data_IF_764416518830
#
_entry.id   IF_764416518830
#
_cell.length_a   1.000
_cell.length_b   1.000
_cell.length_c   1.000
_cell.angle_alpha   90.00
_cell.angle_beta   90.00
_cell.angle_gamma   90.00
#
_symmetry.space_group_name_H-M   'P 1'
#
loop_
_entity.id
_entity.type
_entity.pdbx_description
1 polymer ?
#
# COMPACT_ATOMS: atom_id res chain seq x y z
N UNK A 1 15.86 -17.80 21.84
CA UNK A 1 14.60 -17.41 21.39
C UNK A 1 15.18 -15.93 20.87
N UNK A 2 15.18 -16.40 19.20
CA UNK A 2 15.18 -14.85 18.36
C UNK A 2 14.03 -14.08 18.41
N UNK A 3 14.33 -12.66 18.79
CA UNK A 3 12.88 -12.08 18.71
C UNK A 3 12.83 -11.63 17.08
N UNK A 4 11.45 -12.20 16.82
CA UNK A 4 10.86 -11.70 15.65
C UNK A 4 10.36 -10.21 15.77
N UNK A 5 11.36 -9.12 15.22
CA UNK A 5 11.11 -8.27 15.14
C UNK A 5 10.27 -7.94 13.61
N UNK A 6 8.70 -8.08 14.10
CA UNK A 6 8.23 -7.13 13.05
C UNK A 6 8.07 -6.27 12.84
N UNK A 7 8.91 -5.87 11.89
CA UNK A 7 9.23 -4.17 11.83
C UNK A 7 7.88 -3.73 11.47
N UNK A 8 7.42 -2.56 11.50
CA UNK A 8 6.24 -1.69 11.54
C UNK A 8 6.42 -1.10 9.76
N UNK A 9 4.78 -1.77 9.37
CA UNK A 9 4.83 -1.93 7.58
C UNK A 9 4.49 -0.25 7.34
N UNK A 10 5.51 0.56 7.28
CA UNK A 10 5.47 1.55 6.54
C UNK A 10 5.69 1.43 5.45
N UNK A 11 5.04 1.68 3.91
CA UNK A 11 5.33 0.26 2.90
C UNK A 11 6.25 1.00 2.10
N UNK A 12 6.80 -0.23 1.18
CA UNK A 12 7.72 0.11 0.52
C UNK A 12 7.68 -1.00 -0.66
N UNK A 13 7.81 -0.99 -2.11
CA UNK A 13 7.81 -1.62 -3.24
C UNK A 13 9.11 -2.29 -4.13
N UNK A 14 8.81 -2.83 -4.97
CA UNK A 14 9.04 -3.35 -5.96
C UNK A 14 8.75 -3.89 -7.08
N UNK A 15 8.77 -3.58 -8.21
CA UNK A 15 8.58 -4.28 -9.49
C UNK A 15 8.44 -5.62 -9.98
N UNK A 16 7.83 -6.57 -10.45
CA UNK A 16 8.21 -7.89 -10.99
C UNK A 16 8.06 -7.64 -12.70
N UNK A 17 8.37 -8.39 -13.52
CA UNK A 17 7.65 -8.39 -15.30
C UNK A 17 7.44 -9.50 -15.42
N UNK A 18 5.95 -9.75 -15.52
CA UNK A 18 5.56 -10.45 -16.31
C UNK A 18 5.84 -10.42 -17.56
N UNK A 19 6.04 -11.75 -18.30
CA UNK A 19 6.16 -11.98 -19.67
C UNK A 19 4.80 -12.49 -20.63
N UNK A 20 4.03 -12.17 -21.38
CA UNK A 20 2.66 -12.51 -21.92
C UNK A 20 3.36 -13.58 -22.44
N UNK A 21 2.37 -14.79 -22.57
CA UNK A 21 2.27 -15.67 -23.81
C UNK A 21 1.16 -15.50 -24.69
N UNK A 22 0.97 -15.02 -25.40
CA UNK A 22 0.28 -14.77 -26.21
C UNK A 22 -0.99 -16.28 -27.22
N UNK A 23 -1.88 -16.66 -26.87
CA UNK A 23 -2.58 -17.95 -26.84
C UNK A 23 -3.50 -17.63 -28.13
N UNK A 24 -3.72 -17.80 -28.94
CA UNK A 24 -4.51 -17.29 -30.39
C UNK A 24 -5.59 -18.77 -29.59
N UNK A 25 -7.35 -17.85 -29.66
CA UNK A 25 -8.30 -18.68 -30.32
C UNK A 25 -9.50 -18.37 -31.34
N UNK A 26 -10.16 -19.05 -31.80
CA UNK A 26 -11.00 -18.72 -32.77
C UNK A 26 -12.34 -18.66 -32.27
N UNK A 27 -13.16 -18.11 -33.23
CA UNK A 27 -14.64 -17.61 -33.35
C UNK A 27 -15.48 -19.07 -32.91
N UNK A 28 -16.86 -18.43 -31.96
CA UNK A 28 -18.28 -18.86 -32.39
C UNK A 28 -18.98 -18.75 -31.59
N UNK A 29 -19.21 -17.92 -30.89
CA UNK A 29 -20.48 -17.83 -30.15
C UNK A 29 -21.32 -16.69 -29.89
N UNK A 30 -22.65 -16.22 -30.63
CA UNK A 30 -22.96 -15.00 -30.43
C UNK A 30 -24.21 -15.19 -28.97
N UNK A 31 -22.88 -15.10 -28.06
CA UNK A 31 -23.09 -14.31 -26.41
C UNK A 31 -23.21 -13.10 -25.79
N UNK A 32 -23.93 -12.37 -25.22
CA UNK A 32 -23.44 -10.97 -25.38
C UNK A 32 -22.23 -10.81 -24.24
N UNK A 33 -21.07 -10.44 -25.24
CA UNK A 33 -19.53 -10.71 -25.02
C UNK A 33 -19.93 -9.35 -23.46
N UNK A 34 -20.02 -10.10 -22.65
CA UNK A 34 -18.93 -9.04 -21.24
C UNK A 34 -17.83 -8.70 -21.62
N UNK A 35 -17.54 -7.88 -21.91
CA UNK A 35 -16.58 -6.65 -22.70
C UNK A 35 -15.72 -6.35 -21.47
N UNK A 36 -14.28 -7.00 -21.15
CA UNK A 36 -13.87 -7.16 -19.86
C UNK A 36 -13.71 -5.30 -19.95
N UNK A 37 -13.40 -5.02 -18.79
CA UNK A 37 -13.32 -3.46 -17.83
C UNK A 37 -12.22 -3.01 -17.91
N UNK A 38 -11.91 -2.46 -18.99
CA UNK A 38 -10.07 -1.91 -19.50
C UNK A 38 -9.68 -0.77 -18.26
N UNK A 39 -10.69 -0.10 -17.94
CA UNK A 39 -9.98 1.21 -16.86
C UNK A 39 -10.78 1.04 -15.56
N UNK A 40 -10.18 1.64 -14.59
CA UNK A 40 -10.93 1.66 -13.15
C UNK A 40 -10.25 3.26 -12.46
N UNK A 41 -11.41 3.65 -11.57
CA UNK A 41 -11.12 4.83 -10.93
C UNK A 41 -9.95 4.68 -10.02
N UNK A 42 -8.71 5.11 -10.13
CA UNK A 42 -7.73 5.10 -9.17
C UNK A 42 -7.46 6.39 -7.95
N UNK A 43 -8.15 7.65 -8.22
CA UNK A 43 -7.90 8.24 -7.27
C UNK A 43 -8.92 8.10 -6.35
N UNK A 44 -10.29 7.51 -7.00
CA UNK A 44 -11.35 7.04 -6.19
C UNK A 44 -10.83 6.07 -4.98
N UNK A 45 -10.36 4.94 -5.62
CA UNK A 45 -9.70 3.74 -5.26
C UNK A 45 -8.90 3.85 -3.71
N UNK A 46 -7.99 4.87 -4.18
CA UNK A 46 -6.95 5.78 -3.09
C UNK A 46 -8.03 6.38 -2.02
N UNK A 47 -8.88 7.25 -2.06
CA UNK A 47 -9.89 8.27 -1.24
C UNK A 47 -10.14 7.20 -0.07
N UNK A 48 -10.73 5.88 -0.92
CA UNK A 48 -11.68 4.87 -0.06
C UNK A 48 -10.46 4.10 0.50
N UNK A 49 -9.19 3.60 0.03
CA UNK A 49 -8.32 3.52 1.36
C UNK A 49 -7.78 4.43 2.33
N UNK A 50 -7.66 5.45 2.06
CA UNK A 50 -6.75 6.34 2.82
C UNK A 50 -7.85 7.37 3.84
N UNK A 51 -9.15 7.43 2.97
CA UNK A 51 -9.83 8.59 3.85
C UNK A 51 -11.30 8.20 4.01
N UNK A 52 -11.67 6.75 4.26
CA UNK A 52 -12.88 5.83 4.72
C UNK A 52 -12.40 5.11 5.86
N UNK A 53 -13.43 5.22 6.02
CA UNK A 53 -13.48 4.16 8.07
C UNK A 53 -13.34 2.77 7.26
N UNK A 54 -12.24 1.78 7.90
CA UNK A 54 -12.25 0.55 7.28
C UNK A 54 -11.53 -0.07 8.43
N UNK A 55 -12.13 -1.37 8.50
CA UNK A 55 -11.53 -2.76 9.65
C UNK A 55 -11.19 -4.00 8.88
N UNK A 56 -9.83 -4.11 8.62
CA UNK A 56 -9.74 -5.28 8.10
C UNK A 56 -8.52 -6.31 8.85
N UNK A 57 -8.42 -7.17 8.55
CA UNK A 57 -8.31 -8.16 9.16
C UNK A 57 -7.42 -9.32 7.58
N UNK A 58 -5.98 -9.32 8.19
CA UNK A 58 -4.60 -10.52 7.21
C UNK A 58 -4.63 -11.19 7.49
N UNK A 59 -4.57 -12.34 7.38
CA UNK A 59 -3.33 -13.67 7.64
C UNK A 59 -2.36 -14.02 6.86
N UNK A 60 -1.41 -14.77 7.64
CA UNK A 60 -0.04 -15.16 7.38
C UNK A 60 0.42 -16.51 7.70
N UNK A 61 1.57 -17.07 7.22
CA UNK A 61 1.78 -18.53 7.63
C UNK A 61 3.17 -18.37 8.06
N UNK A 62 4.01 -18.07 9.04
CA UNK A 62 5.24 -17.54 9.13
C UNK A 62 6.04 -19.04 9.39
N UNK A 63 6.68 -19.97 9.15
CA UNK A 63 7.12 -20.93 9.93
C UNK A 63 6.45 -21.91 10.75
N UNK A 64 4.80 -21.67 9.76
CA UNK A 64 3.83 -22.90 10.51
C UNK A 64 3.58 -21.99 11.67
N UNK A 65 3.42 -20.53 11.65
CA UNK A 65 3.02 -20.05 13.02
C UNK A 65 1.77 -19.30 12.32
N UNK A 66 0.89 -18.96 12.89
CA UNK A 66 0.00 -18.18 12.31
C UNK A 66 -0.21 -16.84 12.46
N UNK A 67 -0.22 -15.77 11.78
CA UNK A 67 0.38 -14.34 11.95
C UNK A 67 -1.05 -13.89 11.47
N UNK A 68 -1.73 -12.96 12.14
CA UNK A 68 -2.96 -12.47 12.09
C UNK A 68 -2.73 -10.83 12.60
N UNK A 69 -2.64 -9.50 11.15
CA UNK A 69 -2.82 -8.39 11.39
C UNK A 69 -3.99 -7.79 11.08
N UNK A 70 -4.52 -6.99 11.97
CA UNK A 70 -5.61 -6.16 11.52
C UNK A 70 -5.21 -4.63 11.60
N UNK A 71 -5.51 -4.19 10.36
CA UNK A 71 -5.95 -2.47 10.13
C UNK A 71 -7.12 -2.04 10.30
N UNK A 72 -7.13 -0.74 11.31
CA UNK A 72 -8.12 0.05 11.28
C UNK A 72 -7.67 1.42 10.93
N UNK A 73 -8.69 1.66 10.05
CA UNK A 73 -8.54 3.58 9.19
C UNK A 73 -9.26 4.61 9.99
N UNK A 74 -9.46 5.16 10.58
CA UNK A 74 -10.22 6.49 11.40
C UNK A 74 -9.81 7.62 11.08
N UNK A 75 -10.81 8.23 10.25
CA UNK A 75 -10.79 9.41 9.50
C UNK A 75 -11.05 10.34 10.95
N UNK A 76 -10.04 11.22 10.90
CA UNK A 76 -9.95 12.66 12.22
C UNK A 76 -10.31 14.24 11.59
N UNK A 77 -10.59 14.09 10.39
CA UNK A 77 -10.91 15.28 9.92
C UNK A 77 -9.81 15.96 9.87
N UNK A 78 -10.15 17.56 9.65
CA UNK A 78 -8.90 18.41 9.40
C UNK A 78 -7.84 19.03 10.47
N UNK A 79 -6.81 19.03 10.41
CA UNK A 79 -6.25 19.46 11.01
C UNK A 79 -4.66 20.53 10.17
N UNK A 80 -3.99 21.35 10.95
CA UNK A 80 -2.62 21.81 10.44
C UNK A 80 -1.58 20.93 10.79
N UNK A 81 -0.90 20.63 9.48
CA UNK A 81 0.09 19.77 9.24
C UNK A 81 1.22 20.49 8.36
N UNK A 82 2.47 20.57 8.48
CA UNK A 82 3.53 21.26 8.22
C UNK A 82 3.19 22.77 7.30
N UNK A 83 2.57 23.51 8.49
CA UNK A 83 2.13 24.65 8.20
C UNK A 83 0.56 24.93 7.29
N UNK A 84 0.06 23.69 6.70
CA UNK A 84 -1.56 23.42 5.83
C UNK A 84 -2.15 22.86 6.66
N UNK A 85 -3.54 23.49 6.08
CA UNK A 85 -4.87 22.77 6.20
C UNK A 85 -4.95 21.06 5.58
N UNK A 86 -5.27 20.13 6.35
CA UNK A 86 -5.26 19.10 5.25
C UNK A 86 -6.58 18.42 6.31
N UNK A 87 -6.45 17.20 5.62
CA UNK A 87 -7.19 16.12 5.89
C UNK A 87 -6.35 15.23 6.37
N UNK A 88 -6.80 14.33 7.62
CA UNK A 88 -6.40 13.29 7.95
C UNK A 88 -7.01 12.06 8.56
N UNK A 89 -5.96 10.65 8.78
CA UNK A 89 -6.77 9.48 9.04
C UNK A 89 -5.54 9.12 9.98
N UNK A 90 -6.01 8.52 11.15
CA UNK A 90 -5.21 7.36 12.02
C UNK A 90 -5.27 6.11 11.69
N UNK A 91 -3.93 5.04 11.64
CA UNK A 91 -4.23 3.56 11.04
C UNK A 91 -3.37 3.06 12.10
N UNK A 92 -4.19 2.16 12.43
CA UNK A 92 -4.10 1.25 13.72
C UNK A 92 -3.75 -0.12 13.27
N UNK A 93 -2.58 -0.29 13.53
CA UNK A 93 -2.34 -1.92 13.39
C UNK A 93 -1.93 -2.77 14.31
N UNK A 94 -2.51 -3.76 14.64
CA UNK A 94 -2.60 -5.12 15.82
C UNK A 94 -2.30 -5.84 15.01
N UNK A 95 -0.85 -6.27 15.38
CA UNK A 95 -0.39 -7.73 15.17
C UNK A 95 -0.55 -8.97 15.93
N UNK A 96 -1.03 -10.01 15.89
CA UNK A 96 -0.86 -11.08 16.86
C UNK A 96 -0.60 -12.39 16.29
N UNK A 97 -0.23 -13.01 17.13
CA UNK A 97 0.69 -14.46 17.47
C UNK A 97 -0.42 -15.19 18.19
N UNK A 98 -0.82 -16.32 17.94
CA UNK A 98 -1.51 -17.50 18.59
C UNK A 98 -2.41 -16.82 19.11
N UNK A 99 -3.53 -15.25 18.20
CA UNK A 99 -4.23 -15.05 18.93
C UNK A 99 -3.76 -13.86 20.21
N UNK A 100 -2.37 -13.92 20.34
CA UNK A 100 -2.04 -13.02 21.68
C UNK A 100 -1.30 -11.61 20.18
N UNK A 101 -1.71 -10.45 21.36
CA UNK A 101 -1.44 -9.22 20.77
C UNK A 101 0.41 -8.80 21.02
N UNK A 102 1.12 -9.16 19.83
CA UNK A 102 2.47 -9.18 20.15
C UNK A 102 3.10 -7.28 19.67
N UNK A 103 1.98 -6.91 18.68
CA UNK A 103 2.61 -5.52 18.38
C UNK A 103 1.60 -4.60 18.50
N UNK A 104 1.50 -3.51 18.61
CA UNK A 104 0.61 -2.40 18.14
C UNK A 104 1.28 -1.00 17.53
N UNK A 105 1.05 -0.73 16.42
CA UNK A 105 1.81 0.88 15.91
C UNK A 105 0.12 1.42 15.54
N UNK A 106 0.65 2.71 15.53
CA UNK A 106 -0.65 3.81 15.51
C UNK A 106 0.20 4.72 14.35
N UNK A 107 -0.37 4.89 13.23
CA UNK A 107 0.39 6.02 12.06
C UNK A 107 -0.58 6.90 11.86
N UNK A 108 -0.59 7.92 11.67
CA UNK A 108 -1.44 9.02 11.17
C UNK A 108 -0.89 9.44 9.66
N UNK A 109 -1.61 9.54 8.47
CA UNK A 109 -1.50 9.98 7.19
C UNK A 109 -2.58 11.40 7.24
N UNK A 110 -1.92 12.18 5.94
CA UNK A 110 -1.99 13.36 5.85
C UNK A 110 -1.77 13.46 4.22
N UNK A 111 -3.37 14.22 4.34
CA UNK A 111 -3.35 14.32 2.62
C UNK A 111 -4.26 15.74 2.32
N UNK A 112 -4.76 15.83 1.12
CA UNK A 112 -5.82 16.90 0.54
C UNK A 112 -6.47 16.19 -0.11
N UNK A 113 -8.19 16.59 -0.51
CA UNK A 113 -8.91 16.00 -1.08
C UNK A 113 -8.96 17.26 -2.16
N UNK A 114 -9.68 16.05 -3.11
CA UNK A 114 -9.67 17.31 -4.63
C UNK A 114 -9.10 18.56 -5.47
N UNK A 115 -7.42 17.74 -6.03
CA UNK A 115 -7.54 16.63 -5.82
C UNK A 115 -6.88 15.50 -4.65
N UNK A 116 -7.19 14.27 -4.71
CA UNK A 116 -6.13 13.62 -3.57
C UNK A 116 -4.52 14.35 -4.03
N UNK A 117 -3.89 14.62 -2.60
CA UNK A 117 -2.66 15.04 -2.70
C UNK A 117 -2.02 14.37 -1.29
N UNK A 118 -1.16 13.57 -1.25
CA UNK A 118 -0.45 13.02 -0.15
C UNK A 118 0.56 14.18 0.66
N UNK A 119 0.47 14.03 1.62
CA UNK A 119 1.65 15.28 1.97
C UNK A 119 2.34 14.43 3.39
N UNK A 120 1.78 13.72 3.73
CA UNK A 120 3.17 12.74 4.70
C UNK A 120 2.08 12.01 5.55
N UNK A 121 3.29 11.33 6.66
CA UNK A 121 2.96 10.74 7.77
C UNK A 121 3.46 11.33 9.01
N UNK A 122 2.92 10.49 10.15
CA UNK A 122 3.32 10.85 11.39
C UNK A 122 2.96 9.23 12.60
N UNK A 123 4.52 8.52 13.16
CA UNK A 123 3.85 7.55 13.70
C UNK A 123 4.43 7.85 15.16
N UNK A 124 4.92 6.99 15.80
CA UNK A 124 5.67 7.14 17.13
C UNK A 124 7.13 7.88 16.86
N UNK A 125 7.59 7.47 15.97
CA UNK A 125 9.23 7.71 16.00
C UNK A 125 9.44 8.00 14.77
N UNK A 126 8.68 8.29 13.62
CA UNK A 126 8.79 9.09 12.33
C UNK A 126 7.57 10.34 12.14
N UNK A 127 8.20 11.16 11.41
CA UNK A 127 7.43 12.66 11.03
C UNK A 127 8.35 12.48 9.29
N UNK A 128 7.43 12.02 8.12
CA UNK A 128 7.46 12.23 6.95
C UNK A 128 6.88 13.60 6.24
N UNK A 129 7.86 13.70 5.40
CA UNK A 129 7.02 15.10 4.34
C UNK A 129 7.13 14.12 3.15
N UNK A 130 5.92 14.09 2.68
CA UNK A 130 5.15 13.97 1.25
C UNK A 130 6.09 14.70 -0.14
N UNK A 131 6.15 14.48 -1.43
CA UNK A 131 6.22 15.34 -2.45
C UNK A 131 5.62 14.69 -3.32
N UNK A 132 4.44 15.50 -3.91
CA UNK A 132 3.66 14.37 -5.61
C UNK A 132 4.59 14.92 -6.47
N UNK A 133 5.16 13.86 -7.00
CA UNK A 133 5.66 13.44 -8.48
C UNK A 133 5.04 13.63 -9.62
N UNK A 134 3.72 12.93 -9.37
CA UNK A 134 2.77 12.90 -10.60
C UNK A 134 0.99 12.91 -10.00
N UNK A 135 0.23 13.57 -10.74
CA UNK A 135 -0.63 13.33 -10.59
C UNK A 135 -1.46 12.25 -10.43
N UNK A 136 -2.68 11.64 -9.36
CA UNK A 136 -3.02 10.74 -9.37
C UNK A 136 -4.50 10.92 -10.25
N UNK A 137 -4.15 9.66 -11.29
CA UNK A 137 -5.53 9.77 -12.69
C UNK A 137 -6.80 9.65 -11.95
N UNK A 138 -7.87 9.94 -12.61
CA UNK A 138 -9.35 9.92 -11.94
C UNK A 138 -9.14 8.15 -12.71
N UNK A 139 -9.21 8.01 -13.82
CA UNK A 139 -9.10 6.84 -14.09
C UNK A 139 -7.62 6.16 -14.67
N UNK A 140 -7.23 5.42 -14.89
CA UNK A 140 -6.18 4.40 -15.46
C UNK A 140 -6.59 3.14 -16.22
N UNK A 141 -5.91 2.79 -17.26
CA UNK A 141 -5.85 1.27 -18.07
C UNK A 141 -5.09 0.30 -17.22
N UNK A 142 -6.38 -0.88 -17.15
CA UNK A 142 -5.17 -1.93 -16.95
C UNK A 142 -4.04 -1.90 -17.72
N UNK A 143 -2.89 -2.27 -16.44
CA UNK A 143 -1.56 -2.33 -17.48
C UNK A 143 -0.76 -1.39 -17.01
N UNK A 144 -0.97 0.14 -16.76
CA UNK A 144 -0.49 1.03 -16.15
C UNK A 144 -0.18 1.23 -14.64
N UNK A 145 0.81 2.47 -14.53
CA UNK A 145 1.74 2.50 -13.27
C UNK A 145 2.24 3.89 -13.48
N UNK A 146 2.79 4.36 -12.32
CA UNK A 146 3.48 5.48 -12.22
C UNK A 146 3.55 5.62 -10.84
N UNK A 147 5.14 6.01 -10.80
CA UNK A 147 5.42 6.51 -9.78
C UNK A 147 4.29 8.52 -9.50
N UNK A 148 4.14 8.34 -8.04
CA UNK A 148 3.71 9.66 -7.92
C UNK A 148 3.62 9.93 -6.38
N UNK A 149 4.83 9.56 -5.82
CA UNK A 149 4.99 10.46 -4.61
C UNK A 149 6.34 9.76 -4.15
N UNK A 150 6.77 10.71 -3.68
CA UNK A 150 8.52 10.74 -2.71
C UNK A 150 8.42 11.36 -1.15
N UNK A 151 8.89 10.16 -0.62
CA UNK A 151 9.02 10.62 1.17
C UNK A 151 9.82 10.80 1.45
N UNK A 152 10.00 11.41 2.08
CA UNK A 152 11.28 11.91 3.26
C UNK A 152 11.30 11.72 4.42
N UNK A 153 11.73 10.59 4.99
CA UNK A 153 11.42 10.28 6.63
C UNK A 153 12.43 10.89 7.80
N UNK A 154 12.01 11.34 8.91
CA UNK A 154 12.80 12.07 9.93
C UNK A 154 12.51 11.88 11.36
N UNK A 155 13.20 11.69 12.32
CA UNK A 155 13.40 11.02 13.65
C UNK A 155 11.93 12.34 13.88
N UNK A 156 11.79 13.16 13.65
CA UNK A 156 10.62 14.01 14.10
C UNK A 156 10.48 15.09 13.69
N UNK A 157 9.27 15.80 13.95
CA UNK A 157 9.13 16.89 13.00
C UNK A 157 9.88 18.65 13.33
N UNK A 158 10.66 18.55 13.57
CA UNK A 158 11.89 19.57 14.06
C UNK A 158 12.61 19.02 12.45
N UNK A 159 12.76 18.17 11.74
CA UNK A 159 13.32 17.58 10.36
C UNK A 159 14.66 17.77 10.50
N UNK A 160 15.34 17.18 11.85
CA UNK A 160 17.16 18.07 11.79
C UNK A 160 17.60 16.38 11.25
N UNK A 161 16.86 14.97 11.41
CA UNK A 161 17.69 14.51 10.57
C UNK A 161 16.73 13.65 10.22
N UNK A 162 17.44 13.21 9.01
CA UNK A 162 16.72 12.77 7.75
C UNK A 162 17.03 11.55 7.87
N UNK A 163 16.24 10.41 8.37
CA UNK A 163 16.41 8.59 8.40
C UNK A 163 16.27 8.01 7.19
N UNK A 164 14.61 8.09 6.75
CA UNK A 164 14.66 7.16 5.37
C UNK A 164 14.25 8.26 3.93
N UNK A 165 14.12 7.95 3.00
CA UNK A 165 13.69 8.44 2.12
C UNK A 165 13.25 7.00 0.87
N UNK A 166 11.68 7.25 0.13
CA UNK A 166 10.89 6.42 -0.55
C UNK A 166 10.10 6.93 -1.51
N UNK A 167 10.19 6.36 -2.79
CA UNK A 167 9.08 6.26 -3.46
C UNK A 167 8.45 5.42 -3.78
N UNK A 168 6.69 5.95 -3.83
CA UNK A 168 5.88 5.05 -3.99
C UNK A 168 5.46 5.38 -5.19
N UNK A 169 4.80 3.82 -6.06
CA UNK A 169 4.32 3.72 -7.17
C UNK A 169 3.17 2.86 -6.95
N UNK A 170 1.88 3.09 -7.86
CA UNK A 170 1.01 2.27 -8.05
C UNK A 170 0.86 1.69 -9.09
N UNK A 171 0.64 0.55 -9.32
CA UNK A 171 -0.02 -0.02 -10.67
C UNK A 171 -1.21 -0.79 -10.76
N UNK A 172 -1.79 -1.13 -11.80
CA UNK A 172 -3.08 -1.50 -11.98
C UNK A 172 -2.97 -3.00 -12.68
N UNK A 173 -3.41 -3.81 -12.20
CA UNK A 173 -3.42 -5.63 -12.81
C UNK A 173 -4.73 -6.02 -13.06
N UNK A 174 -5.31 -6.81 -14.49
CA UNK A 174 -6.16 -7.25 -14.35
C UNK A 174 -6.61 -8.43 -13.10
N UNK A 175 -7.50 -8.41 -12.10
CA UNK A 175 -7.81 -9.56 -11.11
C UNK A 175 -9.00 -10.34 -12.37
N UNK A 176 -9.96 -9.93 -12.92
CA UNK A 176 -11.28 -10.16 -13.42
C UNK A 176 -11.38 -9.68 -14.60
N UNK A 177 -12.92 -9.93 -15.04
CA UNK A 177 -13.45 -9.19 -16.18
C UNK A 177 -13.85 -7.92 -15.70
N UNK A 178 -14.29 -7.62 -14.17
CA UNK A 178 -15.07 -6.61 -13.70
C UNK A 178 -13.84 -5.87 -12.62
N UNK A 179 -13.10 -6.61 -11.88
CA UNK A 179 -12.15 -5.67 -11.34
C UNK A 179 -10.67 -5.67 -11.36
N UNK A 180 -10.31 -4.94 -11.39
CA UNK A 180 -8.59 -5.27 -10.92
C UNK A 180 -8.12 -4.93 -9.78
N UNK A 181 -6.43 -5.48 -9.77
CA UNK A 181 -5.81 -5.16 -8.70
C UNK A 181 -4.84 -4.18 -8.18
N UNK A 182 -5.29 -2.71 -7.73
CA UNK A 182 -4.57 -1.80 -7.59
C UNK A 182 -3.39 -1.93 -6.68
N UNK A 183 -2.06 -1.97 -6.91
CA UNK A 183 -1.20 -2.09 -5.58
C UNK A 183 -0.34 -0.84 -5.45
N UNK A 184 0.29 -0.54 -4.12
CA UNK A 184 0.80 0.47 -3.96
C UNK A 184 2.03 -0.13 -3.60
N UNK A 185 2.53 0.58 -4.34
CA UNK A 185 4.39 -0.19 -4.21
C UNK A 185 5.05 1.16 -3.71
N UNK A 186 5.84 0.71 -2.81
CA UNK A 186 7.00 1.83 -2.13
C UNK A 186 8.15 1.20 -2.70
N UNK A 187 9.47 2.06 -2.81
CA UNK A 187 10.71 1.72 -3.07
C UNK A 187 11.57 0.92 -1.63
N UNK A 188 12.90 0.37 -1.80
CA UNK A 188 13.58 0.15 -1.10
C UNK A 188 13.84 1.87 -0.44
N UNK A 189 14.58 1.96 0.85
CA UNK A 189 15.07 2.99 1.53
C UNK A 189 16.09 3.62 0.61
N UNK A 190 16.09 4.86 -0.13
CA UNK A 190 17.10 5.53 -1.25
C UNK A 190 18.19 6.01 -0.26
N UNK A 191 18.56 6.18 0.71
CA UNK A 191 19.12 6.23 1.56
C UNK A 191 20.66 5.36 1.86
N UNK A 192 19.90 4.34 1.64
CA UNK A 192 20.65 2.81 1.85
C UNK A 192 20.69 2.18 0.89
N UNK A 193 20.23 2.57 -0.69
CA UNK A 193 20.87 2.16 -1.72
C UNK A 193 22.31 0.19 -1.42
N UNK A 194 23.03 0.39 -0.95
CA UNK A 194 23.88 -0.16 -0.97
C UNK A 194 23.36 -1.54 0.39
N UNK A 195 22.56 -1.12 1.16
CA UNK A 195 21.70 -1.88 2.07
C UNK A 195 20.48 -1.66 2.25
N UNK A 196 19.86 -2.17 1.38
CA UNK A 196 18.12 -2.67 1.04
C UNK A 196 17.42 -2.53 2.11
N UNK A 197 16.92 -2.13 2.95
CA UNK A 197 15.89 -2.67 4.03
C UNK A 197 14.84 -3.49 4.22
N UNK A 198 14.35 -3.19 3.02
CA UNK A 198 13.17 -4.61 2.28
C UNK A 198 11.91 -3.49 1.69
N UNK A 199 10.99 -4.15 1.19
CA UNK A 199 9.94 -4.06 0.57
C UNK A 199 8.35 -3.84 1.09
N UNK A 200 7.22 -3.14 0.55
CA UNK A 200 5.87 -3.82 0.87
C UNK A 200 5.29 -3.61 -0.67
N UNK A 201 4.35 -4.11 -0.62
CA UNK A 201 3.40 -4.07 -1.86
C UNK A 201 1.94 -4.07 -1.31
N UNK A 202 1.10 -3.44 -1.00
CA UNK A 202 -0.37 -3.23 -0.73
C UNK A 202 -1.06 -3.25 -1.62
N UNK A 203 -1.58 -4.49 -2.03
CA UNK A 203 -2.19 -4.55 -3.28
C UNK A 203 -4.25 -4.75 -2.89
N UNK A 204 -5.24 -3.85 -3.36
CA UNK A 204 -6.27 -3.94 -3.36
C UNK A 204 -7.09 -3.95 -4.87
N UNK A 205 -8.03 -5.18 -4.31
CA UNK A 205 -9.01 -5.64 -5.38
C UNK A 205 -10.02 -4.27 -5.39
N UNK A 206 -9.95 -4.12 -6.55
CA UNK A 206 -10.99 -2.70 -7.00
C UNK A 206 -12.22 -3.04 -7.92
N UNK A 207 -13.57 -2.56 -7.90
CA UNK A 207 -14.26 -2.40 -8.69
C UNK A 207 -14.23 -1.36 -9.93
N UNK A 208 -15.51 -1.27 -10.49
CA UNK A 208 -15.19 -0.26 -10.99
C UNK A 208 -15.83 0.98 -10.66
N UNK A 209 -16.50 1.09 -9.57
CA UNK A 209 -16.58 2.33 -8.84
C UNK A 209 -15.59 3.02 -7.76
N UNK A 210 -14.70 2.02 -7.68
CA UNK A 210 -13.11 2.09 -6.82
C UNK A 210 -13.74 1.87 -5.64
N UNK A 211 -14.49 0.99 -5.30
CA UNK A 211 -15.00 -0.17 -4.02
C UNK A 211 -14.11 -1.53 -3.95
N UNK A 212 -13.53 -0.99 -2.43
CA UNK A 212 -12.29 -2.14 -1.87
C UNK A 212 -13.12 -3.68 -2.05
N UNK A 213 -12.88 -4.53 -3.07
CA UNK A 213 -13.72 -5.54 -2.38
C UNK A 213 -12.53 -7.14 -1.63
N UNK A 214 -11.27 -6.82 -2.01
CA UNK A 214 -10.16 -7.46 -1.22
C UNK A 214 -8.92 -7.28 -0.65
N UNK A 215 -8.34 -7.48 -0.16
CA UNK A 215 -6.74 -6.88 -0.06
C UNK A 215 -5.75 -8.04 0.03
N UNK A 216 -4.60 -7.65 0.05
CA UNK A 216 -3.07 -8.28 0.34
C UNK A 216 -1.99 -7.56 0.48
N UNK A 217 -1.34 -8.03 1.42
CA UNK A 217 -0.28 -7.35 1.66
C UNK A 217 1.37 -8.67 1.41
N UNK A 218 1.99 -7.95 1.03
CA UNK A 218 3.38 -8.85 0.19
C UNK A 218 4.40 -7.70 0.73
N UNK A 219 5.19 -8.41 1.94
CA UNK A 219 6.13 -7.96 2.79
C UNK A 219 7.26 -8.91 2.39
N UNK A 220 8.47 -8.15 2.28
CA UNK A 220 9.68 -8.42 1.66
C UNK A 220 10.93 -7.47 2.49
N UNK A 221 11.73 -8.36 2.94
CA UNK A 221 13.27 -7.89 4.20
C UNK A 221 14.05 -8.98 4.25
N UNK A 222 15.11 -8.37 4.26
CA UNK A 222 16.63 -9.30 4.63
C UNK A 222 16.67 -9.80 5.50
N UNK A 223 16.99 -11.19 5.71
CA UNK A 223 17.09 -12.18 6.28
C UNK A 223 18.91 -12.64 6.33
N UNK A 224 18.81 -13.41 7.42
CA UNK A 224 20.33 -14.25 7.29
C UNK A 224 20.68 -15.19 5.81
N UNK A 225 19.29 -15.59 4.90
CA UNK A 225 19.28 -16.30 3.94
C UNK A 225 18.90 -16.09 3.01
N UNK A 226 18.57 -14.74 2.71
CA UNK A 226 18.66 -13.47 2.11
C UNK A 226 17.01 -12.67 2.04
N UNK A 227 16.83 -12.50 0.75
CA UNK A 227 14.99 -11.84 1.09
C UNK A 227 14.09 -12.74 1.27
N UNK A 228 13.27 -12.53 2.39
CA UNK A 228 12.65 -13.37 2.61
C UNK A 228 10.86 -12.08 2.60
N UNK A 229 9.74 -13.27 2.22
CA UNK A 229 9.04 -12.19 1.95
C UNK A 229 7.52 -13.10 2.42
N UNK A 230 6.69 -12.78 3.13
CA UNK A 230 5.84 -12.44 4.17
C UNK A 230 4.52 -12.52 3.24
N UNK A 231 3.56 -13.09 2.71
CA UNK A 231 2.58 -12.73 2.44
C UNK A 231 1.18 -12.89 3.36
N UNK A 232 0.56 -11.58 3.18
CA UNK A 232 -0.67 -11.49 4.13
C UNK A 232 -2.08 -11.49 3.24
N UNK A 233 -2.99 -12.41 3.38
CA UNK A 233 -4.10 -12.12 2.60
C UNK A 233 -5.08 -12.01 3.27
N UNK A 234 -6.49 -12.00 3.03
CA UNK A 234 -7.55 -11.51 3.84
C UNK A 234 -7.91 -13.33 3.87
N UNK A 235 -8.97 -13.47 4.96
CA UNK A 235 -9.30 -14.66 5.14
C UNK A 235 -10.43 -14.76 4.35
#
# INVERSE_FOLDING_TARGET
MKTLAVAAIAGLGLSACVSMNSGSMNQNDASKSNQAVTQFPIETALVNIYAKASDETLYSTVEGIAVEVNFETIPKGTVMFNGQRVQNSEVVATTKILSEIIDKSVGVNYYTLDPLVFRGFTSDDEYSIATQMASIPKMADVGSSSTYLTENVYSDSGKRSLINRYTQTWTLASASSNSAWLCINSSTNLLLADDPDGTVSECYKINQQGDILDSKIDNSYPSDEGMMTINFNRG
#
